data_IF_439288106320
#
_entry.id   IF_439288106320
#
_cell.length_a   1.000
_cell.length_b   1.000
_cell.length_c   1.000
_cell.angle_alpha   90.00
_cell.angle_beta   90.00
_cell.angle_gamma   90.00
#
_symmetry.space_group_name_H-M   'P 1'
#
loop_
_entity.id
_entity.type
_entity.pdbx_description
1 polymer ?
#
# COMPACT_ATOMS: atom_id res chain seq x y z
N UNK A 1 -9.15 20.91 6.50
CA UNK A 1 -9.09 20.53 5.25
C UNK A 1 -8.08 20.04 4.68
N UNK A 2 -8.12 18.37 4.00
CA UNK A 2 -6.41 17.59 3.78
C UNK A 2 -5.89 18.04 2.90
N UNK A 3 -4.17 18.21 3.71
CA UNK A 3 -3.55 18.32 2.74
C UNK A 3 -2.31 16.86 2.33
N UNK A 4 -1.28 17.20 1.86
CA UNK A 4 -0.69 16.12 0.79
C UNK A 4 0.03 15.42 2.41
N UNK A 5 0.54 16.26 3.28
CA UNK A 5 1.51 15.72 4.30
C UNK A 5 0.43 15.00 5.25
N UNK A 6 -0.80 15.05 5.26
CA UNK A 6 -1.90 14.73 6.39
C UNK A 6 -2.05 13.71 5.74
N UNK A 7 -2.64 13.28 4.68
CA UNK A 7 -2.56 12.44 3.69
C UNK A 7 -1.67 11.09 3.50
N UNK A 8 0.09 11.71 3.67
CA UNK A 8 0.83 10.78 2.92
C UNK A 8 0.98 9.91 4.48
N UNK A 9 0.94 10.74 5.90
CA UNK A 9 0.85 10.14 6.78
C UNK A 9 -0.09 8.99 7.01
N UNK A 10 -1.38 8.88 6.97
CA UNK A 10 -2.30 8.10 7.01
C UNK A 10 -1.90 6.94 5.87
N UNK A 11 -1.49 7.51 5.06
CA UNK A 11 -1.20 6.31 3.92
C UNK A 11 0.26 5.59 4.76
N UNK A 12 0.93 6.17 5.54
CA UNK A 12 1.86 5.39 6.07
C UNK A 12 1.65 4.59 7.20
N UNK A 13 0.37 5.34 8.24
CA UNK A 13 -0.08 4.23 9.16
C UNK A 13 -0.80 3.54 8.33
N UNK A 14 -1.52 3.41 7.46
CA UNK A 14 -2.38 1.85 6.87
C UNK A 14 -1.16 1.25 6.55
N UNK A 15 -0.46 1.51 5.80
CA UNK A 15 0.59 0.33 5.00
C UNK A 15 1.50 -0.06 6.00
N UNK A 16 1.70 0.61 6.91
CA UNK A 16 2.69 0.14 8.42
C UNK A 16 1.50 -0.84 9.39
N UNK A 17 0.31 -0.89 8.93
CA UNK A 17 -0.64 -1.43 10.14
C UNK A 17 -0.84 -3.01 9.02
N UNK A 18 -1.48 -3.22 7.64
CA UNK A 18 -1.30 -3.76 6.63
C UNK A 18 0.03 -4.79 6.60
N UNK A 19 1.28 -4.02 6.51
CA UNK A 19 2.46 -4.39 6.20
C UNK A 19 3.08 -5.93 7.84
N UNK A 20 2.22 -4.99 8.84
CA UNK A 20 2.57 -5.77 10.13
C UNK A 20 1.61 -6.82 10.31
N UNK A 21 0.47 -6.81 9.65
CA UNK A 21 -0.60 -7.93 9.92
C UNK A 21 0.14 -9.02 9.28
N UNK A 22 -0.09 -9.08 7.78
CA UNK A 22 0.68 -10.11 7.09
C UNK A 22 1.60 -10.31 6.55
N UNK A 23 3.30 -9.62 7.64
CA UNK A 23 4.14 -10.16 8.09
C UNK A 23 3.69 -11.37 8.34
N UNK A 24 3.26 -11.69 9.31
CA UNK A 24 2.87 -12.78 10.35
C UNK A 24 2.46 -14.05 9.44
N UNK A 25 2.12 -13.89 8.46
CA UNK A 25 1.71 -15.15 7.33
C UNK A 25 3.24 -14.57 6.39
N UNK A 26 3.32 -14.04 5.79
CA UNK A 26 4.62 -13.90 4.60
C UNK A 26 5.74 -13.90 5.03
N UNK A 27 6.11 -13.51 6.22
CA UNK A 27 7.32 -13.07 6.45
C UNK A 27 7.58 -11.52 6.49
N UNK A 28 8.46 -10.75 6.73
CA UNK A 28 8.88 -9.54 7.05
C UNK A 28 9.36 -9.11 5.89
N UNK A 29 10.43 -10.31 5.20
CA UNK A 29 11.12 -9.88 4.30
C UNK A 29 10.10 -9.95 2.98
N UNK A 30 9.21 -11.03 3.32
CA UNK A 30 8.52 -11.37 1.72
C UNK A 30 7.44 -10.19 1.66
N UNK A 31 6.68 -9.59 2.71
CA UNK A 31 5.91 -8.45 2.45
C UNK A 31 6.42 -7.14 2.16
N UNK A 32 8.04 -6.84 2.52
CA UNK A 32 8.78 -5.72 2.47
C UNK A 32 8.78 -5.74 0.81
N UNK A 33 9.41 -6.70 0.26
CA UNK A 33 9.59 -7.05 -1.24
C UNK A 33 8.56 -6.81 -2.09
N UNK A 34 7.14 -7.59 -1.75
CA UNK A 34 5.74 -7.18 -2.54
C UNK A 34 5.70 -6.00 -2.57
N UNK A 35 5.75 -5.23 -1.22
CA UNK A 35 5.45 -3.86 -1.16
C UNK A 35 6.45 -3.03 -1.82
N UNK A 36 7.38 -3.39 -1.82
CA UNK A 36 8.84 -2.42 -2.75
C UNK A 36 7.97 -2.33 -4.17
N UNK A 37 8.22 -4.22 -4.34
CA UNK A 37 7.52 -4.59 -6.18
C UNK A 37 6.06 -3.81 -6.53
N UNK A 38 5.37 -3.54 -5.61
CA UNK A 38 4.19 -2.67 -6.08
C UNK A 38 4.40 -1.18 -6.24
N UNK A 39 4.99 -0.69 -5.56
CA UNK A 39 5.57 0.54 -5.66
C UNK A 39 6.30 0.79 -7.22
N UNK A 40 7.69 0.04 -7.72
CA UNK A 40 8.08 -0.03 -8.92
C UNK A 40 7.23 -0.69 -10.08
N UNK A 41 6.07 -1.13 -9.77
CA UNK A 41 5.13 -1.32 -10.42
C UNK A 41 4.02 -0.09 -11.10
N UNK A 42 3.55 0.54 -9.53
CA UNK A 42 2.80 1.45 -9.87
C UNK A 42 3.79 2.84 -10.44
N UNK A 43 5.05 2.91 -10.23
CA UNK A 43 5.75 3.96 -10.91
C UNK A 43 5.78 4.19 -12.62
N UNK A 44 5.17 3.29 -13.39
CA UNK A 44 4.99 2.78 -14.66
C UNK A 44 3.41 4.19 -15.25
N UNK A 45 2.92 4.30 -14.07
CA UNK A 45 1.85 5.18 -13.95
C UNK A 45 2.10 6.64 -13.13
N UNK A 46 2.92 6.50 -12.62
CA UNK A 46 3.09 7.53 -11.77
C UNK A 46 4.54 7.77 -11.34
N UNK A 47 5.22 8.70 -11.72
CA UNK A 47 6.91 8.16 -12.26
C UNK A 47 7.26 8.76 -10.60
N UNK A 48 6.70 9.82 -10.22
CA UNK A 48 7.22 10.32 -9.23
C UNK A 48 7.54 9.39 -7.88
N UNK A 49 6.81 7.90 -7.93
CA UNK A 49 6.96 7.02 -7.10
C UNK A 49 8.79 5.90 -7.53
N UNK A 50 9.39 6.61 -9.30
CA UNK A 50 11.02 5.58 -8.79
C UNK A 50 11.57 6.06 -8.29
N UNK A 51 11.76 7.51 -8.00
CA UNK A 51 12.25 8.24 -7.08
C UNK A 51 12.45 7.97 -6.00
N UNK A 52 11.17 7.87 -5.50
CA UNK A 52 10.91 7.50 -4.00
C UNK A 52 11.26 5.78 -3.56
N UNK A 53 11.65 4.56 -4.67
CA UNK A 53 11.83 3.69 -4.31
C UNK A 53 13.65 4.05 -4.40
N UNK A 54 14.13 4.55 -5.24
CA UNK A 54 15.75 4.92 -5.16
C UNK A 54 16.37 5.44 -3.97
N UNK A 55 15.26 6.08 -3.07
CA UNK A 55 15.63 6.75 -1.82
C UNK A 55 15.32 6.23 -0.83
N UNK A 56 14.92 4.58 -0.83
CA UNK A 56 14.81 3.64 0.34
C UNK A 56 16.15 2.59 1.05
N UNK A 57 16.56 3.45 2.25
CA UNK A 57 17.47 2.68 2.35
C UNK A 57 17.32 0.69 2.65
N UNK A 58 17.88 0.59 2.89
CA UNK A 58 18.11 -1.26 2.91
C UNK A 58 17.78 -0.98 4.64
N UNK A 59 16.67 -2.16 5.11
CA UNK A 59 16.03 -2.24 6.63
C UNK A 59 15.03 -2.64 6.39
N UNK A 60 14.03 -2.76 8.03
CA UNK A 60 12.41 -3.28 7.80
C UNK A 60 11.87 -2.09 7.19
N UNK A 61 10.74 -3.05 6.57
CA UNK A 61 9.33 -2.32 5.50
C UNK A 61 9.08 -1.10 6.28
N UNK A 62 9.70 0.03 6.13
CA UNK A 62 9.36 1.45 6.38
C UNK A 62 8.22 2.05 5.27
N UNK A 63 7.45 2.12 5.32
CA UNK A 63 6.74 3.20 4.10
C UNK A 63 7.08 4.58 4.46
N UNK A 64 7.80 4.86 5.35
CA UNK A 64 8.50 6.15 5.64
C UNK A 64 8.85 7.05 4.26
N UNK A 65 9.81 6.17 3.17
CA UNK A 65 9.85 7.00 2.08
C UNK A 65 9.40 7.25 1.40
N UNK A 66 8.03 6.45 1.49
CA UNK A 66 6.85 6.67 0.82
C UNK A 66 5.91 7.75 1.32
N UNK A 67 5.71 8.09 2.40
CA UNK A 67 5.47 9.38 3.24
C UNK A 67 6.08 10.57 2.65
N UNK A 68 7.46 10.36 2.68
CA UNK A 68 8.10 11.45 2.22
C UNK A 68 8.12 11.99 1.16
N UNK A 69 8.08 11.06 0.15
CA UNK A 69 7.91 11.52 -1.59
C UNK A 69 6.46 11.44 -1.56
N UNK A 70 5.18 11.22 -1.19
CA UNK A 70 4.16 12.10 -1.16
C UNK A 70 3.89 13.36 -0.12
N UNK A 71 4.60 13.59 0.70
CA UNK A 71 5.04 14.93 1.04
C UNK A 71 5.45 15.78 0.25
N UNK A 72 5.96 15.49 -0.50
CA UNK A 72 6.14 16.80 -1.79
C UNK A 72 5.55 16.99 -2.93
N UNK A 73 4.77 15.91 -2.95
CA UNK A 73 3.17 16.32 -4.27
C UNK A 73 2.45 17.46 -3.80
N UNK A 74 1.33 17.33 -4.68
CA UNK A 74 0.06 18.00 -4.69
C UNK A 74 -0.91 16.75 -4.04
N UNK A 75 -2.07 17.27 -3.49
CA UNK A 75 -2.98 15.96 -3.00
C UNK A 75 -3.31 14.78 -3.55
N UNK A 76 -3.93 15.25 -4.48
CA UNK A 76 -4.43 14.48 -6.09
C UNK A 76 -3.30 13.72 -6.37
N UNK A 77 -2.13 14.15 -6.52
CA UNK A 77 -1.29 13.31 -7.27
C UNK A 77 -0.41 12.24 -6.60
N UNK A 78 -0.73 12.62 -4.91
CA UNK A 78 -0.49 11.78 -3.76
C UNK A 78 -1.16 10.71 -3.80
N UNK A 79 -2.51 11.17 -3.58
CA UNK A 79 -3.86 10.08 -3.69
C UNK A 79 -4.04 9.10 -4.58
N UNK A 80 -3.82 9.56 -6.16
CA UNK A 80 -3.62 8.55 -6.75
C UNK A 80 -2.29 7.79 -6.85
N UNK A 81 -1.29 7.95 -6.77
CA UNK A 81 -0.55 7.48 -6.21
C UNK A 81 -0.26 6.24 -5.48
N UNK A 82 -0.41 6.92 -4.00
CA UNK A 82 -1.11 5.54 -3.21
C UNK A 82 -1.79 4.62 -3.35
N UNK A 83 -3.00 5.43 -4.49
CA UNK A 83 -4.22 3.88 -4.54
C UNK A 83 -3.56 2.88 -5.53
N UNK A 84 -2.99 3.26 -6.42
CA UNK A 84 -1.78 2.64 -7.66
C UNK A 84 -1.25 1.44 -6.65
N UNK A 85 -0.37 1.98 -5.87
CA UNK A 85 0.56 1.22 -5.22
C UNK A 85 -0.26 0.19 -4.34
N UNK A 86 -1.77 0.89 -4.31
CA UNK A 86 -2.40 -0.52 -2.60
C UNK A 86 -2.86 -1.36 -3.81
N UNK A 87 -3.64 -0.64 -5.23
CA UNK A 87 -4.30 -1.79 -5.99
C UNK A 87 -3.38 -2.64 -6.24
N UNK A 88 -2.10 -2.25 -6.82
CA UNK A 88 -1.14 -3.12 -7.35
C UNK A 88 -0.62 -4.05 -6.35
N UNK A 89 -0.82 -3.96 -5.09
CA UNK A 89 -0.29 -4.79 -3.81
C UNK A 89 -1.31 -5.45 -3.65
N UNK A 90 -2.60 -5.06 -3.13
CA UNK A 90 -3.58 -6.28 -3.43
C UNK A 90 -3.67 -7.49 -4.48
N UNK A 91 -2.85 -6.89 -5.74
CA UNK A 91 -3.26 -7.74 -7.15
C UNK A 91 -2.34 -8.56 -6.77
N UNK A 92 -0.67 -8.04 -6.66
CA UNK A 92 0.19 -9.09 -6.40
C UNK A 92 -0.21 -10.01 -5.31
N UNK A 93 -0.55 -9.69 -3.83
CA UNK A 93 -1.25 -10.50 -3.00
C UNK A 93 -1.88 -11.67 -3.47
N UNK A 94 -2.83 -11.39 -4.03
CA UNK A 94 -4.01 -12.27 -4.57
C UNK A 94 -3.38 -13.02 -5.24
N UNK A 95 -2.43 -13.05 -6.25
CA UNK A 95 -1.77 -14.00 -7.11
C UNK A 95 -1.04 -14.51 -6.81
N UNK A 96 -0.51 -14.31 -5.26
CA UNK A 96 0.70 -14.96 -4.46
C UNK A 96 -0.08 -16.11 -3.17
N UNK A 97 -0.86 -16.00 -2.68
CA UNK A 97 -2.21 -16.37 -1.71
C UNK A 97 -3.63 -16.62 -1.81
N UNK A 98 -4.16 -15.89 -3.62
CA UNK A 98 -5.40 -15.99 -3.57
C UNK A 98 -6.11 -15.09 -3.01
N UNK A 99 -7.06 -14.70 -4.13
CA UNK A 99 -8.22 -14.05 -3.64
C UNK A 99 -9.16 -14.25 -2.72
N UNK A 100 -9.40 -15.47 -2.27
CA UNK A 100 -10.30 -15.69 -1.15
C UNK A 100 -9.49 -15.69 0.41
N UNK A 101 -8.16 -15.40 0.73
CA UNK A 101 -7.55 -15.18 1.52
C UNK A 101 -7.13 -13.74 1.47
N UNK A 102 -6.72 -13.19 0.45
CA UNK A 102 -6.31 -11.44 0.75
C UNK A 102 -7.89 -11.30 0.88
N UNK A 103 -9.00 -10.87 0.45
CA UNK A 103 -10.33 -10.17 1.21
C UNK A 103 -10.10 -10.40 2.66
N UNK A 104 -9.96 -11.97 2.68
CA UNK A 104 -10.63 -12.07 4.85
C UNK A 104 -9.19 -11.13 5.43
N UNK A 105 -8.18 -11.17 5.06
CA UNK A 105 -6.86 -10.40 5.42
C UNK A 105 -7.29 -8.68 5.62
N UNK A 106 -7.64 -8.37 4.36
CA UNK A 106 -7.92 -6.97 3.67
C UNK A 106 -9.26 -7.09 4.96
N UNK A 107 -10.57 -7.69 5.36
CA UNK A 107 -11.72 -7.55 6.19
C UNK A 107 -10.70 -7.43 8.02
N UNK A 108 -9.83 -8.26 8.06
CA UNK A 108 -8.81 -8.04 9.59
C UNK A 108 -8.67 -7.13 9.52
N UNK A 109 -7.72 -6.73 8.57
CA UNK A 109 -7.01 -5.04 8.70
C UNK A 109 -7.94 -3.78 8.83
N UNK A 110 -8.81 -4.16 8.12
CA UNK A 110 -9.87 -2.64 7.89
C UNK A 110 -11.12 -3.07 8.74
N UNK A 111 -11.35 -2.02 9.27
CA UNK A 111 -12.83 -2.33 10.03
C UNK A 111 -13.98 -1.95 9.10
N UNK A 112 -14.96 -2.71 9.00
CA UNK A 112 -16.18 -2.57 8.42
C UNK A 112 -16.62 -1.15 7.49
N UNK A 113 -16.06 -1.29 6.55
CA UNK A 113 -16.59 -0.16 5.38
C UNK A 113 -16.25 -0.42 4.07
N UNK A 114 -16.12 -1.98 3.63
CA UNK A 114 -16.29 -2.48 2.58
C UNK A 114 -17.05 -3.73 2.36
N UNK A 115 -18.40 -3.39 3.38
CA UNK A 115 -19.93 -3.82 2.61
C UNK A 115 -19.55 -3.75 1.73
N UNK A 116 -19.37 -3.58 0.66
CA UNK A 116 -20.40 -3.70 -0.73
C UNK A 116 -21.12 -4.62 -1.00
N UNK A 117 -22.74 -4.43 -0.62
CA UNK A 117 -23.79 -5.28 -1.06
C UNK A 117 -24.19 -6.68 -1.59
N UNK A 118 -24.46 -7.69 -0.50
CA UNK A 118 -25.15 -8.51 -0.42
C UNK A 118 -25.35 -8.88 -2.34
N UNK A 119 -25.22 -10.15 -2.52
CA UNK A 119 -26.24 -11.15 -2.67
C UNK A 119 -26.70 -10.34 -3.44
N UNK A 120 -27.07 -10.56 -4.86
CA UNK A 120 -28.44 -9.90 -5.87
C UNK A 120 -28.69 -11.46 -5.88
N UNK A 121 -29.83 -11.93 -5.53
CA UNK A 121 -31.14 -13.03 -5.47
C UNK A 121 -31.55 -12.56 -6.90
#
# INVERSE_FOLDING_TARGET
MLDARELAARADEVAAQLTRHLARLLGEVGISTLFKRSVVLASATSPWLASATSSAAPGPPTVAWLREAMSGQSLDVAFDGFVAVLGIFVTLLARLIGESLVRRLLHEVWPAHYDREKEIE
#
